data_IF_288264124034
#
_entry.id   IF_288264124034
#
_cell.length_a   1.000
_cell.length_b   1.000
_cell.length_c   1.000
_cell.angle_alpha   90.00
_cell.angle_beta   90.00
_cell.angle_gamma   90.00
#
_symmetry.space_group_name_H-M   'P 1'
#
loop_
_entity.id
_entity.type
_entity.pdbx_description
1 polymer ?
#
# COMPACT_ATOMS: atom_id res chain seq x y z
N UNK A 1 15.07 -14.88 0.10
CA UNK A 1 13.30 -15.52 0.40
C UNK A 1 12.32 -14.78 0.26
N UNK A 2 11.12 -15.52 -0.18
CA UNK A 2 9.98 -15.08 -0.50
C UNK A 2 9.04 -14.66 0.69
N UNK A 3 9.08 -12.71 0.67
CA UNK A 3 8.55 -11.97 1.27
C UNK A 3 7.27 -11.60 1.04
N UNK A 4 6.21 -12.56 0.09
CA UNK A 4 5.10 -12.14 -0.27
C UNK A 4 4.50 -13.83 -1.21
N UNK A 5 3.65 -14.74 -0.28
CA UNK A 5 3.56 -15.63 -1.00
C UNK A 5 2.02 -15.57 -1.50
N UNK A 6 1.42 -15.61 -2.24
CA UNK A 6 -0.43 -16.00 -2.92
C UNK A 6 -0.39 -17.38 -3.88
N UNK A 7 -1.20 -18.10 -3.10
CA UNK A 7 -1.82 -19.59 -3.63
C UNK A 7 -3.02 -20.01 -3.77
N UNK A 8 -3.11 -19.90 -4.74
CA UNK A 8 -4.50 -20.49 -5.33
C UNK A 8 -5.50 -19.73 -5.05
N UNK A 9 -5.18 -18.22 -5.08
CA UNK A 9 -6.29 -16.81 -4.56
C UNK A 9 -7.01 -17.14 -4.94
N UNK A 10 -8.72 -17.39 -4.88
CA UNK A 10 -10.02 -16.75 -5.16
C UNK A 10 -11.08 -15.87 -4.25
N UNK A 11 -11.23 -15.13 -5.10
CA UNK A 11 -12.42 -13.89 -4.16
C UNK A 11 -13.62 -14.12 -5.76
N UNK A 12 -14.85 -14.44 -4.96
CA UNK A 12 -16.24 -13.94 -5.22
C UNK A 12 -16.70 -12.92 -4.89
N UNK A 13 -17.61 -12.18 -5.50
CA UNK A 13 -18.79 -11.07 -4.92
C UNK A 13 -19.79 -11.77 -4.89
N UNK A 14 -20.98 -12.31 -4.34
CA UNK A 14 -22.11 -13.18 -4.67
C UNK A 14 -21.61 -14.42 -5.94
N UNK A 15 -22.19 -14.48 -6.81
CA UNK A 15 -22.09 -15.40 -7.97
C UNK A 15 -20.73 -14.52 -8.65
N UNK A 16 -20.30 -13.62 -8.92
CA UNK A 16 -19.76 -12.95 -9.49
C UNK A 16 -17.76 -13.55 -9.10
N UNK A 17 -17.37 -13.94 -9.94
CA UNK A 17 -15.69 -14.73 -10.03
C UNK A 17 -14.78 -13.66 -9.93
N UNK A 18 -14.50 -12.91 -9.05
CA UNK A 18 -13.40 -11.64 -9.56
C UNK A 18 -11.87 -12.54 -10.03
N UNK A 19 -11.81 -12.95 -8.75
CA UNK A 19 -10.06 -13.70 -8.57
C UNK A 19 -10.89 -15.07 -8.95
N UNK A 20 -9.48 -15.64 -9.66
CA UNK A 20 -9.57 -17.33 -10.27
C UNK A 20 -8.18 -17.59 -10.00
N UNK A 21 -8.13 -18.26 -8.98
CA UNK A 21 -6.91 -19.61 -8.76
C UNK A 21 -5.19 -18.84 -9.49
N UNK A 22 -5.32 -17.25 -8.24
CA UNK A 22 -4.36 -16.61 -8.76
C UNK A 22 -3.19 -17.17 -7.80
N UNK A 23 -1.97 -17.53 -8.52
CA UNK A 23 -0.40 -17.80 -7.73
C UNK A 23 0.46 -17.27 -8.15
N UNK A 24 1.73 -16.37 -7.06
CA UNK A 24 2.34 -15.97 -7.27
C UNK A 24 3.27 -16.36 -6.03
N UNK A 25 4.75 -15.54 -6.43
CA UNK A 25 5.37 -15.11 -5.37
C UNK A 25 6.19 -13.72 -5.35
N UNK A 26 6.94 -13.00 -4.45
CA UNK A 26 7.51 -12.07 -4.78
C UNK A 26 8.92 -12.13 -3.44
N UNK A 27 10.37 -12.13 -4.16
CA UNK A 27 11.20 -11.85 -3.29
C UNK A 27 10.93 -10.54 -2.40
N UNK A 28 12.04 -10.73 -1.67
CA UNK A 28 12.33 -9.36 -0.79
C UNK A 28 12.98 -8.37 -1.65
N UNK A 29 13.04 -7.02 -1.62
CA UNK A 29 13.42 -6.13 -2.45
C UNK A 29 13.04 -6.59 -4.04
N UNK A 30 12.13 -7.46 -4.34
CA UNK A 30 11.35 -6.80 -6.02
C UNK A 30 10.15 -6.16 -5.94
N UNK A 31 10.32 -5.54 -7.35
CA UNK A 31 9.29 -4.58 -7.49
C UNK A 31 8.36 -5.43 -8.80
N UNK A 32 7.49 -5.42 -8.51
CA UNK A 32 6.60 -6.15 -9.06
C UNK A 32 5.19 -5.09 -9.84
N UNK A 33 4.77 -5.18 -10.74
CA UNK A 33 3.74 -4.34 -11.45
C UNK A 33 2.91 -5.20 -12.06
N UNK A 34 1.52 -5.33 -11.94
CA UNK A 34 0.47 -6.05 -12.02
C UNK A 34 -0.49 -5.54 -13.09
N UNK A 35 -0.63 -5.64 -14.22
CA UNK A 35 -1.05 -4.60 -15.12
C UNK A 35 -2.39 -5.66 -15.74
N UNK A 36 -3.25 -4.57 -16.19
CA UNK A 36 -4.73 -5.06 -17.17
C UNK A 36 -6.09 -4.22 -17.19
N UNK A 37 -6.67 -4.71 -17.95
CA UNK A 37 -7.74 -3.87 -17.91
C UNK A 37 -8.33 -3.79 -16.87
N UNK A 38 -9.38 -1.77 -17.16
CA UNK A 38 -10.25 -1.73 -15.82
C UNK A 38 -11.01 -3.13 -15.33
N UNK A 39 -11.35 -3.28 -14.14
CA UNK A 39 -12.12 -4.22 -13.66
C UNK A 39 -11.62 -5.23 -13.49
N UNK A 40 -10.68 -5.82 -14.50
CA UNK A 40 -9.72 -7.16 -14.27
C UNK A 40 -9.25 -7.40 -12.76
N UNK A 41 -9.94 -7.30 -11.75
CA UNK A 41 -9.88 -7.52 -10.21
C UNK A 41 -8.47 -7.01 -9.74
N UNK A 42 -7.58 -6.57 -10.28
CA UNK A 42 -6.53 -6.01 -9.68
C UNK A 42 -6.23 -4.84 -8.53
N UNK A 43 -7.11 -3.89 -8.37
CA UNK A 43 -7.48 -3.94 -7.19
C UNK A 43 -7.71 -4.47 -5.96
N UNK A 44 -8.66 -5.41 -6.35
CA UNK A 44 -9.26 -6.78 -4.79
C UNK A 44 -8.14 -7.52 -5.01
N UNK A 45 -7.97 -7.93 -5.97
CA UNK A 45 -6.25 -8.54 -5.59
C UNK A 45 -5.22 -8.16 -4.20
N UNK A 46 -4.90 -6.30 -4.72
CA UNK A 46 -4.30 -5.75 -3.73
C UNK A 46 -5.02 -5.35 -2.13
N UNK A 47 -6.26 -5.83 -2.10
CA UNK A 47 -6.78 -5.16 -1.12
C UNK A 47 -7.15 -6.68 -0.17
N UNK A 48 -7.49 -7.75 -0.81
CA UNK A 48 -6.73 -9.21 0.03
C UNK A 48 -5.61 -9.50 0.53
N UNK A 49 -4.70 -9.15 -0.25
CA UNK A 49 -3.26 -9.18 0.24
C UNK A 49 -3.02 -8.43 1.72
N UNK A 50 -3.58 -6.84 1.79
CA UNK A 50 -4.01 -5.93 2.71
C UNK A 50 -4.85 -5.94 4.21
N UNK A 51 -5.44 -7.29 3.59
CA UNK A 51 -6.62 -7.37 4.42
C UNK A 51 -8.01 -6.19 4.60
N UNK A 52 -8.01 -5.64 3.24
CA UNK A 52 -8.88 -4.65 2.88
C UNK A 52 -9.91 -5.19 2.14
N UNK A 53 -9.95 -6.30 1.95
CA UNK A 53 -11.13 -7.59 1.07
C UNK A 53 -10.76 -9.00 1.59
N UNK A 54 -11.57 -9.53 1.99
CA UNK A 54 -11.61 -11.07 2.87
C UNK A 54 -10.96 -12.02 0.91
N UNK A 55 -10.73 -13.40 1.23
CA UNK A 55 -10.73 -13.84 0.20
C UNK A 55 -12.08 -14.90 0.01
N UNK A 56 -12.21 -15.84 -0.87
CA UNK A 56 -13.06 -16.94 -1.21
C UNK A 56 -12.70 -18.37 -0.72
N UNK A 57 -11.08 -18.27 -1.23
CA UNK A 57 -10.38 -19.57 -0.64
C UNK A 57 -8.88 -19.12 -1.30
N UNK A 58 -8.08 -19.40 -0.83
CA UNK A 58 -6.44 -19.41 -0.98
C UNK A 58 -5.49 -19.64 0.03
N UNK A 59 -4.49 -19.28 0.06
CA UNK A 59 -3.74 -18.55 0.86
C UNK A 59 -2.71 -17.58 0.72
N UNK A 60 -2.83 -16.63 1.72
CA UNK A 60 -2.14 -15.76 0.97
C UNK A 60 -0.54 -15.93 2.77
N UNK A 61 0.60 -15.30 2.65
CA UNK A 61 1.89 -15.53 3.42
C UNK A 61 2.41 -14.27 3.33
N UNK A 62 2.44 -13.52 4.44
CA UNK A 62 3.55 -12.16 4.01
C UNK A 62 4.89 -12.39 5.32
N UNK A 63 5.94 -12.25 4.89
CA UNK A 63 7.62 -12.11 5.93
C UNK A 63 7.05 -13.77 6.23
N UNK A 64 6.77 -15.06 5.99
CA UNK A 64 6.81 -16.25 6.31
C UNK A 64 5.76 -15.82 7.25
N UNK A 65 4.77 -14.90 7.81
CA UNK A 65 3.52 -15.29 8.25
C UNK A 65 2.16 -15.14 7.60
N UNK A 66 1.73 -16.67 8.16
CA UNK A 66 0.43 -16.86 7.42
C UNK A 66 -0.20 -15.71 7.92
N UNK A 67 -1.14 -14.60 6.82
CA UNK A 67 -2.31 -13.95 6.89
C UNK A 67 -3.62 -14.75 6.87
N UNK A 68 -3.94 -15.71 5.53
CA UNK A 68 -4.67 -16.77 5.63
C UNK A 68 -4.56 -17.45 4.74
N UNK A 69 -5.68 -18.45 5.66
CA UNK A 69 -5.58 -19.96 4.85
C UNK A 69 -6.45 -20.92 4.80
N UNK A 70 -7.05 -21.43 3.25
CA UNK A 70 -8.39 -22.10 3.30
C UNK A 70 -8.05 -23.40 4.26
N UNK A 71 -9.31 -23.90 4.96
CA UNK A 71 -9.14 -24.94 5.76
C UNK A 71 -10.29 -25.60 5.37
N UNK A 72 -10.52 -26.73 5.46
CA UNK A 72 -11.93 -27.16 5.10
C UNK A 72 -12.96 -26.56 4.41
N UNK A 73 -12.79 -25.99 3.19
CA UNK A 73 -13.48 -25.18 2.23
C UNK A 73 -13.90 -23.71 2.96
N UNK A 74 -13.02 -23.18 4.20
CA UNK A 74 -13.24 -22.26 4.75
C UNK A 74 -11.91 -21.23 4.91
N UNK A 75 -12.03 -19.95 4.43
CA UNK A 75 -10.56 -18.93 4.94
C UNK A 75 -10.48 -19.13 6.31
N UNK A 76 -9.48 -19.17 6.82
CA UNK A 76 -9.82 -18.88 8.24
C UNK A 76 -8.26 -18.23 7.95
N UNK A 77 -8.41 -16.92 8.98
CA UNK A 77 -7.46 -15.50 9.12
C UNK A 77 -6.44 -15.63 10.53
N UNK A 78 -5.54 -15.59 10.69
CA UNK A 78 -4.38 -15.51 11.61
C UNK A 78 -5.23 -14.47 12.85
N UNK A 79 -4.69 -14.85 14.04
CA UNK A 79 -5.06 -14.23 15.47
C UNK A 79 -5.09 -12.56 15.15
N UNK A 80 -5.55 -12.04 15.38
CA UNK A 80 -5.41 -11.02 15.98
C UNK A 80 -3.50 -9.85 15.98
N UNK A 81 -2.88 -10.75 16.94
CA UNK A 81 -1.60 -10.52 16.89
C UNK A 81 -0.69 -10.65 15.75
N UNK A 82 -0.68 -11.25 15.22
CA UNK A 82 -0.11 -11.92 13.54
C UNK A 82 -0.42 -11.01 12.81
N UNK A 83 -2.08 -10.50 12.62
CA UNK A 83 -2.79 -9.45 11.83
C UNK A 83 -2.12 -8.42 12.23
N UNK A 84 -2.38 -7.64 13.14
CA UNK A 84 -1.35 -6.83 13.54
C UNK A 84 0.01 -6.54 12.88
N UNK A 85 0.88 -7.49 13.50
CA UNK A 85 2.12 -7.47 12.89
C UNK A 85 2.51 -7.78 11.71
N UNK A 86 1.46 -7.91 10.98
CA UNK A 86 1.49 -7.90 9.29
C UNK A 86 1.07 -6.95 8.57
N UNK A 87 0.56 -5.94 9.10
CA UNK A 87 -0.27 -4.76 8.93
C UNK A 87 1.24 -3.64 8.80
N UNK A 88 1.79 -3.98 10.02
CA UNK A 88 2.82 -3.24 10.62
C UNK A 88 4.07 -3.17 9.07
N UNK A 89 4.10 -4.16 8.97
CA UNK A 89 5.11 -3.88 7.38
C UNK A 89 4.87 -3.98 6.68
N UNK A 90 3.22 -3.79 6.36
CA UNK A 90 3.06 -3.62 4.70
C UNK A 90 2.39 -1.98 5.15
N UNK A 91 2.47 -1.30 3.83
CA UNK A 91 1.74 -0.05 3.72
C UNK A 91 1.32 -0.08 1.99
N UNK A 92 0.45 0.44 2.13
CA UNK A 92 -0.82 1.24 1.15
C UNK A 92 -1.41 2.43 0.75
N UNK A 93 -1.20 2.47 -0.54
CA UNK A 93 -1.10 3.81 -1.27
C UNK A 93 -1.91 3.87 -2.36
N UNK A 94 -3.13 4.82 -1.74
CA UNK A 94 -4.40 4.40 -2.34
C UNK A 94 -4.65 5.45 -3.78
N UNK A 95 -5.61 4.66 -4.86
CA UNK A 95 -6.00 5.21 -5.72
C UNK A 95 -6.48 7.16 -5.29
N UNK A 96 -7.26 7.15 -4.77
CA UNK A 96 -7.51 8.68 -4.17
C UNK A 96 -7.09 9.46 -2.91
N UNK A 97 -6.05 9.11 -2.87
CA UNK A 97 -5.05 9.28 -1.45
C UNK A 97 -5.60 8.99 0.09
N UNK A 98 -7.07 8.75 -0.21
CA UNK A 98 -7.47 9.09 1.36
C UNK A 98 -7.10 9.25 2.52
N UNK A 99 -6.74 10.65 2.13
CA UNK A 99 -6.20 11.36 3.39
C UNK A 99 -7.64 11.31 4.44
N UNK A 100 -7.40 11.77 5.52
CA UNK A 100 -8.16 12.06 6.78
C UNK A 100 -8.39 14.02 6.36
N UNK A 101 -9.37 14.29 6.14
CA UNK A 101 -9.66 15.80 5.83
C UNK A 101 -9.80 16.53 7.08
N UNK A 102 -9.65 16.19 7.56
CA UNK A 102 -9.77 16.76 9.37
C UNK A 102 -8.27 16.95 10.18
N UNK A 103 -7.40 16.24 9.67
CA UNK A 103 -6.16 16.14 10.07
C UNK A 103 -5.23 16.56 9.10
N UNK A 104 -4.11 17.50 9.59
CA UNK A 104 -3.23 18.25 8.91
C UNK A 104 -2.54 17.65 8.14
N UNK A 105 -1.65 17.52 7.25
CA UNK A 105 -0.37 16.55 6.77
C UNK A 105 -0.05 16.03 7.21
N UNK A 106 1.22 16.53 8.63
CA UNK A 106 1.52 16.10 9.52
C UNK A 106 0.80 15.09 10.34
N UNK A 107 -0.36 15.28 10.89
CA UNK A 107 -0.78 14.27 11.26
C UNK A 107 -1.49 12.99 10.51
N UNK A 108 -1.57 13.54 9.71
CA UNK A 108 -1.80 12.22 8.66
C UNK A 108 -0.85 11.06 8.27
N UNK A 109 0.19 11.68 8.32
CA UNK A 109 1.57 10.56 8.76
C UNK A 109 2.00 10.27 9.48
N UNK A 110 1.85 10.99 11.00
CA UNK A 110 2.17 10.59 12.26
C UNK A 110 1.24 9.42 13.48
N UNK A 111 0.25 9.57 12.58
CA UNK A 111 -1.57 8.84 12.98
C UNK A 111 -0.91 7.10 13.34
N UNK A 112 -0.86 6.40 12.36
CA UNK A 112 -0.27 5.23 12.57
C UNK A 112 0.34 5.32 13.64
N UNK A 113 1.89 5.66 13.69
CA UNK A 113 3.14 5.51 14.26
C UNK A 113 2.22 5.68 15.67
N UNK A 114 1.82 7.00 16.33
CA UNK A 114 1.36 7.27 17.34
C UNK A 114 -0.02 5.66 17.95
N UNK A 115 -1.04 5.99 17.26
CA UNK A 115 -2.01 5.28 17.59
C UNK A 115 -1.95 3.81 17.21
N UNK A 116 -1.18 3.13 16.14
CA UNK A 116 -0.89 1.67 16.21
C UNK A 116 0.45 1.07 16.95
N UNK A 117 1.09 1.96 16.27
CA UNK A 117 2.73 1.02 17.22
C UNK A 117 3.04 1.63 18.15
N UNK A 118 2.40 2.62 18.80
CA UNK A 118 2.82 3.40 20.20
C UNK A 118 3.93 3.99 20.18
N UNK A 119 4.25 4.91 19.12
CA UNK A 119 5.55 5.47 19.01
C UNK A 119 5.43 6.62 19.59
N UNK A 120 6.46 7.25 20.44
CA UNK A 120 6.07 8.55 21.23
C UNK A 120 5.80 9.67 20.85
N UNK A 121 4.56 10.52 20.80
CA UNK A 121 4.66 11.59 19.74
C UNK A 121 5.51 12.24 19.00
N UNK A 122 6.36 12.57 19.98
CA UNK A 122 8.12 13.70 19.85
C UNK A 122 8.54 12.96 18.48
N UNK A 123 8.91 11.78 18.71
CA UNK A 123 9.72 10.34 18.20
C UNK A 123 8.83 10.40 16.63
N UNK A 124 7.33 10.36 16.59
CA UNK A 124 6.52 10.10 15.43
C UNK A 124 6.76 11.50 14.36
N UNK A 125 6.60 12.85 14.97
CA UNK A 125 6.73 13.90 14.55
C UNK A 125 7.93 14.31 13.75
N UNK A 126 8.84 13.81 14.40
CA UNK A 126 10.45 14.10 14.26
C UNK A 126 10.57 12.90 12.47
N UNK A 127 9.63 12.28 12.84
CA UNK A 127 10.45 11.46 11.50
C UNK A 127 8.95 11.45 10.33
N UNK A 128 7.67 11.58 10.83
CA UNK A 128 6.92 12.55 9.54
C UNK A 128 7.96 13.52 9.12
N UNK A 129 8.31 14.73 9.74
CA UNK A 129 8.59 15.99 9.04
C UNK A 129 10.13 15.38 8.31
N UNK A 130 10.94 14.30 8.60
CA UNK A 130 12.07 13.96 7.93
C UNK A 130 11.38 13.33 6.41
N UNK A 131 10.39 12.61 6.71
CA UNK A 131 9.56 11.85 5.37
C UNK A 131 8.81 13.02 4.71
N UNK A 132 8.14 14.23 4.84
CA UNK A 132 7.62 15.20 4.20
C UNK A 132 8.75 16.06 3.49
N UNK A 133 10.08 16.06 4.23
CA UNK A 133 11.19 16.70 3.86
C UNK A 133 11.16 15.84 2.48
N UNK A 134 12.03 14.86 2.44
CA UNK A 134 11.95 14.11 1.68
C UNK A 134 11.71 14.20 0.48
N UNK A 135 10.30 13.89 1.15
CA UNK A 135 8.95 14.16 -0.38
C UNK A 135 8.66 15.61 -0.71
N UNK A 136 9.29 16.40 -0.48
CA UNK A 136 9.28 17.84 -0.94
C UNK A 136 8.31 18.39 -0.40
N UNK A 137 7.46 18.14 0.68
CA UNK A 137 6.30 18.81 1.58
C UNK A 137 6.58 19.43 2.70
N UNK A 138 8.10 19.48 3.04
CA UNK A 138 8.27 20.30 4.40
C UNK A 138 7.57 21.64 4.93
N UNK A 139 7.14 22.59 3.67
CA UNK A 139 6.47 23.47 4.21
C UNK A 139 5.18 23.67 4.36
N UNK A 140 4.38 22.00 4.04
CA UNK A 140 2.97 21.90 4.01
C UNK A 140 2.96 20.89 5.17
N UNK A 141 3.71 20.91 6.08
CA UNK A 141 3.12 19.67 7.52
C UNK A 141 1.96 20.54 7.99
N UNK A 142 1.47 21.76 8.15
CA UNK A 142 0.55 22.12 8.80
C UNK A 142 -0.82 22.39 7.87
N UNK A 143 -0.23 22.35 6.09
CA UNK A 143 -1.80 22.39 5.83
C UNK A 143 -2.41 21.38 6.02
N UNK A 144 -3.84 21.28 4.99
CA UNK A 144 -5.01 20.25 5.43
C UNK A 144 -5.39 19.68 3.81
N UNK A 145 -5.99 18.58 3.95
CA UNK A 145 -5.71 17.54 2.66
C UNK A 145 -6.62 18.87 1.34
N UNK A 146 -7.41 19.68 1.57
CA UNK A 146 -8.39 20.99 0.81
C UNK A 146 -7.01 21.41 0.53
N UNK A 147 -6.33 22.38 0.88
CA UNK A 147 -4.68 23.10 0.24
C UNK A 147 -3.85 22.36 -0.66
N UNK A 148 -3.99 20.95 -0.64
CA UNK A 148 -2.82 20.17 -1.84
C UNK A 148 -3.63 20.07 -3.32
N UNK A 149 -2.36 20.08 -3.90
CA UNK A 149 -2.27 19.92 -5.39
C UNK A 149 -2.76 18.59 -5.13
N UNK A 150 -3.50 17.88 -6.32
CA UNK A 150 -3.28 16.03 -6.37
C UNK A 150 -1.92 15.03 -6.77
N UNK A 151 -0.97 16.27 -6.55
CA UNK A 151 0.52 15.30 -6.48
C UNK A 151 0.97 15.44 -5.13
N UNK A 152 0.75 16.49 -4.28
CA UNK A 152 1.00 17.01 -3.21
C UNK A 152 0.07 15.62 -2.11
N UNK A 153 -1.07 15.61 -2.56
CA UNK A 153 -1.95 14.79 -1.32
C UNK A 153 -1.44 13.22 -1.68
N UNK A 154 -0.74 13.08 -3.17
CA UNK A 154 -0.24 11.51 -3.48
C UNK A 154 1.03 11.38 -2.72
N UNK A 155 2.01 12.25 -2.98
CA UNK A 155 3.07 12.47 -1.81
C UNK A 155 2.67 12.04 -0.39
N UNK A 156 1.50 12.63 0.28
CA UNK A 156 1.60 13.01 1.27
C UNK A 156 0.88 11.33 1.70
N UNK A 157 0.15 10.60 0.84
CA UNK A 157 -0.47 9.30 0.79
C UNK A 157 0.88 8.19 1.13
N UNK A 158 1.78 8.61 -0.09
CA UNK A 158 2.95 7.43 -0.09
C UNK A 158 4.33 7.96 1.71
N UNK A 159 4.15 9.31 2.36
CA UNK A 159 4.84 9.69 3.01
C UNK A 159 3.92 8.97 4.68
N UNK A 160 2.28 8.94 4.64
CA UNK A 160 2.03 8.24 5.41
C UNK A 160 1.75 6.24 5.41
N UNK A 161 2.34 5.89 4.04
CA UNK A 161 2.34 4.44 3.92
C UNK A 161 3.76 4.12 4.64
N UNK A 162 4.74 5.37 4.58
CA UNK A 162 6.49 4.99 4.87
C UNK A 162 6.38 4.85 6.35
N UNK A 163 5.59 5.76 7.04
CA UNK A 163 5.74 5.93 8.43
C UNK A 163 6.35 4.46 9.28
N UNK A 164 5.36 3.53 9.09
CA UNK A 164 5.69 2.24 9.38
C UNK A 164 6.75 1.55 9.43
N UNK A 165 8.13 2.39 8.63
CA UNK A 165 8.92 1.39 7.63
C UNK A 165 8.64 -0.06 6.83
N UNK A 166 7.40 -0.04 6.65
CA UNK A 166 7.19 -1.10 5.83
C UNK A 166 7.85 -1.80 5.46
N UNK A 167 8.27 -3.08 5.03
CA UNK A 167 8.59 -4.27 3.97
C UNK A 167 8.03 -4.46 3.18
N UNK A 168 7.01 -4.37 2.73
CA UNK A 168 6.15 -4.46 1.10
C UNK A 168 5.40 -3.02 1.30
N UNK A 169 5.43 -2.21 -0.08
CA UNK A 169 4.65 -0.89 -0.41
C UNK A 169 3.43 -1.96 -1.32
N UNK A 170 2.52 -1.35 -1.26
CA UNK A 170 1.07 -1.72 -2.32
C UNK A 170 0.96 -0.55 -2.67
N UNK A 171 0.65 -0.44 -3.82
CA UNK A 171 0.49 0.95 -4.99
C UNK A 171 -1.11 0.32 -5.94
N UNK A 172 -2.09 1.03 -5.58
CA UNK A 172 -3.46 1.02 -5.96
C UNK A 172 -3.74 2.19 -6.98
N UNK A 173 -3.02 1.87 -8.64
CA UNK A 173 -3.20 3.04 -9.35
C UNK A 173 -2.50 4.02 -9.22
N UNK A 174 -1.86 4.73 -8.29
CA UNK A 174 -0.83 5.78 -7.76
C UNK A 174 -1.31 6.90 -8.60
N UNK A 175 -1.13 6.94 -9.85
CA UNK A 175 -1.36 7.70 -10.88
C UNK A 175 -2.23 8.28 -11.42
N UNK A 176 -3.36 7.63 -11.29
CA UNK A 176 -4.58 7.91 -12.26
C UNK A 176 -5.87 8.85 -11.58
N UNK A 177 -5.44 9.56 -10.82
CA UNK A 177 -6.31 10.56 -9.85
C UNK A 177 -5.61 11.62 -10.14
N UNK A 178 -4.40 11.72 -11.13
CA UNK A 178 -3.41 12.89 -11.37
C UNK A 178 -3.71 13.28 -12.50
N UNK A 179 -3.30 14.85 -12.75
CA UNK A 179 -3.04 15.57 -14.26
C UNK A 179 -2.37 14.63 -14.82
N UNK A 180 -1.58 14.46 -16.25
CA UNK A 180 -0.76 14.29 -16.91
C UNK A 180 0.48 15.34 -16.50
N UNK A 181 0.58 16.30 -16.04
CA UNK A 181 1.58 16.73 -15.36
C UNK A 181 2.62 16.72 -14.31
N UNK A 182 1.37 16.61 -13.50
CA UNK A 182 1.81 15.98 -12.10
C UNK A 182 2.05 14.12 -11.61
N UNK A 183 1.34 13.62 -12.83
CA UNK A 183 2.43 11.71 -13.25
C UNK A 183 3.67 11.98 -12.74
N UNK A 184 4.18 13.06 -13.59
CA UNK A 184 6.04 12.43 -13.75
C UNK A 184 6.71 12.96 -12.32
N UNK A 185 5.83 13.80 -11.02
CA UNK A 185 6.37 13.98 -10.04
C UNK A 185 6.56 12.83 -9.06
N UNK A 186 5.29 11.93 -9.04
CA UNK A 186 4.90 10.87 -8.68
C UNK A 186 5.37 9.90 -8.80
N UNK A 187 5.79 10.00 -10.11
CA UNK A 187 6.89 9.03 -10.76
C UNK A 187 8.08 8.61 -10.57
N UNK A 188 8.96 9.68 -10.28
CA UNK A 188 10.24 10.30 -9.55
C UNK A 188 10.17 9.75 -8.33
N UNK A 189 9.04 10.16 -7.57
CA UNK A 189 9.21 9.39 -6.27
C UNK A 189 8.98 8.23 -5.95
N UNK A 190 7.93 7.61 -6.05
CA UNK A 190 8.41 5.87 -6.71
C UNK A 190 9.33 5.32 -7.31
N UNK A 191 9.87 6.12 -7.90
CA UNK A 191 11.46 5.60 -8.40
C UNK A 191 12.44 5.92 -7.30
N UNK A 192 12.21 6.83 -6.83
CA UNK A 192 13.54 7.14 -5.39
C UNK A 192 13.05 5.55 -4.15
N UNK A 193 11.92 4.84 -4.18
CA UNK A 193 12.11 4.32 -3.19
C UNK A 193 12.57 3.13 -3.10
N UNK A 194 12.63 2.57 -4.51
CA UNK A 194 13.66 1.56 -5.40
C UNK A 194 15.07 1.81 -4.26
N UNK A 195 15.82 2.81 -4.05
CA UNK A 195 16.69 2.82 -3.27
C UNK A 195 16.83 2.21 -2.11
N UNK A 196 15.76 2.61 -1.12
CA UNK A 196 15.37 2.07 0.03
C UNK A 196 14.94 0.52 0.29
N UNK A 197 15.60 -0.44 -0.60
CA UNK A 197 15.30 -1.99 -0.80
C UNK A 197 13.76 -2.41 -0.25
N UNK A 198 12.62 -1.62 -0.66
CA UNK A 198 11.75 -1.85 0.13
C UNK A 198 10.84 -2.68 -1.00
N UNK A 199 10.51 -4.23 -0.72
CA UNK A 199 9.74 -4.67 -2.07
C UNK A 199 8.14 -3.83 -2.52
N UNK A 200 7.91 -3.72 -3.60
CA UNK A 200 6.88 -2.72 -4.02
C UNK A 200 5.70 -3.70 -5.37
N UNK A 201 4.62 -3.50 -4.58
CA UNK A 201 3.59 -3.99 -5.47
C UNK A 201 2.43 -3.13 -6.40
N UNK A 202 2.73 -2.60 -7.89
CA UNK A 202 1.96 -1.79 -8.15
C UNK A 202 1.14 -1.89 -9.30
N UNK A 203 -0.26 -1.61 -8.93
CA UNK A 203 -0.96 -2.04 -9.94
C UNK A 203 -1.32 -0.83 -10.47
N UNK A 204 -1.28 -0.68 -12.15
CA UNK A 204 -1.24 0.37 -12.80
C UNK A 204 -1.61 0.03 -14.81
N UNK A 205 -2.59 0.34 -15.42
CA UNK A 205 -3.03 0.64 -16.46
C UNK A 205 -1.60 1.12 -17.46
N UNK A 206 -0.93 2.11 -16.98
CA UNK A 206 0.06 2.80 -17.47
C UNK A 206 1.17 1.47 -17.86
N UNK A 207 1.32 1.47 -19.30
CA UNK A 207 2.26 0.19 -19.69
C UNK A 207 3.66 1.45 -19.88
N UNK A 208 3.79 2.56 -20.05
CA UNK A 208 4.91 3.45 -19.31
C UNK A 208 5.68 2.93 -18.73
N UNK A 209 4.88 3.44 -17.03
CA UNK A 209 4.95 2.75 -16.23
C UNK A 209 5.50 1.95 -15.48
N UNK A 210 5.29 0.91 -16.26
CA UNK A 210 5.26 -0.31 -15.59
C UNK A 210 6.89 -1.03 -16.26
N UNK A 211 7.51 -0.07 -17.68
CA UNK A 211 8.66 -0.37 -18.02
C UNK A 211 10.02 -0.01 -17.54
N UNK A 212 9.55 1.04 -16.91
CA UNK A 212 10.98 1.67 -16.11
C UNK A 212 11.31 1.16 -14.48
#
# INVERSE_FOLDING_TARGET
MSILSVKNLEKKFGDLTVLKDISFNINDGEIISIIGSSGSGKSTLLRCMNQLETITSGTITIDGKTLVETKNGTPVYAGKDVLKEILMETGFVFQNFNLFPHYSVLRNVMEAPVCVAGVPKKQAEKKARELLKKLGLETKADAYPCELSGGQSQRVSIARALALEPKILFFDEPTSALDPELTGEVLKVIKSLTDLNITMVIVTHEMAFAKE
#
